data_IF_740512749326
#
_entry.id   IF_740512749326
#
_cell.length_a   1.000
_cell.length_b   1.000
_cell.length_c   1.000
_cell.angle_alpha   90.00
_cell.angle_beta   90.00
_cell.angle_gamma   90.00
#
_symmetry.space_group_name_H-M   'P 1'
#
loop_
_entity.id
_entity.type
_entity.pdbx_description
1 polymer ?
#
# COMPACT_ATOMS: atom_id res chain seq x y z
N UNK A 1 9.54 -12.63 9.96
CA UNK A 1 9.63 -12.17 9.22
C UNK A 1 7.81 -12.70 9.29
N UNK A 2 6.94 -11.43 9.48
CA UNK A 2 5.48 -11.35 9.28
C UNK A 2 4.51 -11.50 8.37
N UNK A 3 5.54 -11.21 7.10
CA UNK A 3 4.25 -10.68 6.01
C UNK A 3 3.71 -11.78 4.94
N UNK A 4 4.47 -12.86 5.31
CA UNK A 4 3.88 -14.32 4.27
C UNK A 4 2.60 -14.99 4.96
N UNK A 5 1.83 -14.46 6.20
CA UNK A 5 0.62 -14.39 6.83
C UNK A 5 -0.46 -13.86 6.76
N UNK A 6 -0.16 -12.68 5.87
CA UNK A 6 -0.93 -11.76 5.17
C UNK A 6 -1.71 -12.33 4.39
N UNK A 7 -3.29 -12.93 4.49
CA UNK A 7 -3.81 -13.07 3.49
C UNK A 7 -5.34 -12.40 2.60
N UNK A 8 -5.75 -11.92 3.34
CA UNK A 8 -6.57 -10.78 3.52
C UNK A 8 -6.39 -9.13 2.09
N UNK A 9 -6.96 -9.40 1.15
CA UNK A 9 -7.01 -8.10 0.63
C UNK A 9 -6.09 -6.78 0.90
N UNK A 10 -5.15 -6.31 0.73
CA UNK A 10 -4.45 -5.71 1.01
C UNK A 10 -4.04 -4.29 -0.22
N UNK A 11 -4.09 -3.19 0.83
CA UNK A 11 -4.05 -1.59 -0.48
C UNK A 11 -1.92 -0.93 0.12
N UNK A 12 -1.75 -0.84 -0.23
CA UNK A 12 -0.33 -0.65 -0.15
C UNK A 12 -0.22 0.80 -1.31
N UNK A 13 1.12 1.71 -0.89
CA UNK A 13 1.27 3.17 -1.49
C UNK A 13 2.47 3.25 -1.20
N UNK A 14 3.23 3.72 -1.89
CA UNK A 14 4.32 4.38 -1.90
C UNK A 14 4.89 5.71 -2.25
N UNK A 15 5.62 6.53 -1.90
CA UNK A 15 5.99 7.49 -2.11
C UNK A 15 7.32 7.72 -3.29
N UNK A 16 7.61 7.87 -3.78
CA UNK A 16 9.01 7.96 -4.47
C UNK A 16 10.65 8.87 -4.07
N UNK A 17 9.57 9.90 -3.35
CA UNK A 17 10.20 10.92 -2.76
C UNK A 17 10.80 10.91 -1.13
N UNK A 18 10.29 9.42 -0.41
CA UNK A 18 10.28 9.41 0.98
C UNK A 18 11.09 8.38 1.10
N UNK A 19 12.19 10.23 1.96
CA UNK A 19 13.23 9.31 2.42
C UNK A 19 13.05 8.38 3.95
N UNK A 20 11.63 8.89 4.50
CA UNK A 20 11.57 8.02 6.17
C UNK A 20 10.89 6.76 5.51
N UNK A 21 10.78 6.18 4.95
CA UNK A 21 10.36 4.92 4.35
C UNK A 21 10.44 4.90 2.84
N UNK A 22 12.03 4.66 2.16
CA UNK A 22 12.17 4.40 1.37
C UNK A 22 11.65 3.21 0.43
N UNK A 23 11.10 3.23 -0.97
CA UNK A 23 10.08 2.20 -1.52
C UNK A 23 11.09 1.09 -1.86
N UNK A 24 12.25 0.94 -1.93
CA UNK A 24 13.48 -0.09 -1.88
C UNK A 24 13.24 -1.14 0.13
N UNK A 25 12.30 -0.64 0.76
CA UNK A 25 12.64 -1.31 2.07
C UNK A 25 10.68 -1.69 2.23
N UNK A 26 9.76 -0.80 1.08
CA UNK A 26 8.48 -1.22 1.26
C UNK A 26 7.97 -2.30 0.16
N UNK A 27 8.66 -2.62 -1.05
CA UNK A 27 8.34 -3.56 -2.10
C UNK A 27 8.80 -4.91 -1.69
N UNK A 28 10.25 -5.25 -1.05
CA UNK A 28 10.39 -6.29 -0.84
C UNK A 28 9.47 -6.82 0.45
N UNK A 29 8.39 -6.16 1.22
CA UNK A 29 7.54 -6.59 2.00
C UNK A 29 6.33 -6.70 1.50
N UNK A 30 5.78 -6.14 0.35
CA UNK A 30 4.41 -6.38 -0.57
C UNK A 30 4.70 -7.34 -1.40
N UNK A 31 5.88 -7.68 -1.96
CA UNK A 31 6.13 -8.56 -2.66
C UNK A 31 6.11 -10.14 -2.49
N UNK A 32 6.00 -10.21 -1.20
CA UNK A 32 5.96 -11.40 -0.16
C UNK A 32 4.49 -11.44 0.30
N UNK A 33 3.55 -10.40 0.47
CA UNK A 33 1.84 -10.65 0.57
C UNK A 33 1.48 -11.89 -0.49
N UNK A 34 0.81 -12.44 0.69
CA UNK A 34 0.20 -13.74 -0.66
C UNK A 34 -1.43 -13.45 -0.34
N UNK A 35 -2.12 -12.90 -0.06
CA UNK A 35 -2.95 -12.21 0.02
C UNK A 35 -3.02 -11.45 -1.68
N UNK A 36 -4.57 -10.91 -1.72
CA UNK A 36 -4.98 -10.00 -2.99
C UNK A 36 -4.22 -9.10 -2.95
N UNK A 37 -3.69 -8.62 -3.32
CA UNK A 37 -3.05 -6.79 -3.38
C UNK A 37 -3.03 -5.92 -4.48
N UNK A 38 -2.87 -4.70 -4.10
CA UNK A 38 -2.41 -4.11 -4.85
C UNK A 38 -1.21 -2.59 -4.68
N UNK A 39 -0.65 -1.95 -5.07
CA UNK A 39 0.24 -0.81 -5.02
C UNK A 39 0.00 0.38 -5.90
N UNK A 40 -0.55 1.15 -5.14
CA UNK A 40 -0.70 3.03 -5.57
C UNK A 40 1.09 3.19 -5.47
N UNK A 41 1.97 4.41 -6.77
CA UNK A 41 3.00 4.57 -6.89
C UNK A 41 3.04 6.15 -6.88
N UNK A 42 2.98 7.00 -6.03
CA UNK A 42 3.75 8.48 -6.19
C UNK A 42 4.56 9.01 -6.48
N UNK A 43 4.74 9.34 -8.02
CA UNK A 43 6.35 9.86 -7.96
C UNK A 43 6.67 11.06 -7.38
N UNK A 44 6.27 11.98 -6.54
CA UNK A 44 6.26 13.12 -6.32
C UNK A 44 6.22 13.26 -5.11
N UNK A 45 5.39 12.35 -4.26
CA UNK A 45 4.81 12.06 -2.70
C UNK A 45 5.99 11.75 -1.82
N UNK A 46 6.42 12.87 -0.92
CA UNK A 46 7.11 12.44 0.30
C UNK A 46 6.97 11.57 1.94
N UNK A 47 7.39 11.24 2.39
CA UNK A 47 6.66 10.74 3.71
C UNK A 47 5.40 11.98 3.84
N UNK A 48 3.97 11.73 3.63
CA UNK A 48 3.44 12.73 3.97
C UNK A 48 1.95 11.95 3.14
N UNK A 49 0.23 12.76 4.03
CA UNK A 49 -0.87 12.03 3.51
C UNK A 49 -1.11 12.26 1.91
N UNK A 50 -1.49 11.34 1.07
CA UNK A 50 -2.15 11.27 -0.13
C UNK A 50 -3.83 11.69 0.39
N UNK A 51 -4.30 12.61 -0.38
CA UNK A 51 -5.65 12.69 -0.35
C UNK A 51 -6.55 11.10 -1.60
N UNK A 52 -5.79 11.46 -2.65
CA UNK A 52 -6.00 10.31 -3.68
C UNK A 52 -5.79 8.78 -3.30
N UNK A 53 -4.56 8.46 -2.50
CA UNK A 53 -4.66 7.23 -1.98
C UNK A 53 -5.83 7.03 -1.00
N UNK A 54 -6.35 8.33 -0.08
CA UNK A 54 -7.26 8.15 0.61
C UNK A 54 -8.98 7.40 -0.04
N UNK A 55 -9.11 8.09 -1.22
CA UNK A 55 -10.09 7.85 -2.16
C UNK A 55 -9.82 6.39 -2.55
N UNK A 56 -8.68 5.52 -2.83
CA UNK A 56 -8.33 4.26 -2.95
C UNK A 56 -9.18 3.53 -1.94
N UNK A 57 -8.48 3.83 -0.68
CA UNK A 57 -8.22 3.27 0.38
C UNK A 57 -9.81 3.14 0.63
N UNK A 58 -10.98 3.64 0.24
CA UNK A 58 -12.23 3.66 0.88
C UNK A 58 -12.91 2.84 -0.30
N UNK A 59 -12.64 2.82 -1.67
CA UNK A 59 -12.74 2.15 -2.62
C UNK A 59 -12.64 0.69 -2.32
N UNK A 60 -11.01 0.48 -1.83
CA UNK A 60 -10.68 -0.99 -1.67
C UNK A 60 -12.03 -1.48 -0.23
N UNK A 61 -12.19 -0.56 0.94
CA UNK A 61 -12.79 -1.33 1.83
C UNK A 61 -14.19 -0.97 1.61
N UNK A 62 -14.98 -0.54 0.41
CA UNK A 62 -16.41 -0.93 -0.12
C UNK A 62 -16.39 -2.15 -0.99
N UNK A 63 -15.24 -2.36 -1.95
CA UNK A 63 -15.37 -3.54 -2.61
C UNK A 63 -15.19 -4.73 -1.01
N UNK A 64 -14.35 -4.87 -0.05
CA UNK A 64 -13.55 -6.16 -0.17
C UNK A 64 -14.88 -6.38 1.73
N UNK A 65 -15.35 -5.08 2.29
CA UNK A 65 -16.03 -5.11 3.20
C UNK A 65 -17.55 -4.69 3.04
N UNK A 66 -17.78 -4.05 2.09
CA UNK A 66 -19.47 -4.13 1.11
C UNK A 66 -20.06 -2.76 2.59
N UNK A 67 -19.15 -1.86 2.57
CA UNK A 67 -19.61 -0.75 3.67
C UNK A 67 -20.29 0.11 2.55
#
# INVERSE_FOLDING_TARGET
>A
NLVDRIECPTLVDIGMKDETCPYETIIPAFDRISGPKALHVYPELTHSPSTDFNAHAMSWLRRYLGA
#
